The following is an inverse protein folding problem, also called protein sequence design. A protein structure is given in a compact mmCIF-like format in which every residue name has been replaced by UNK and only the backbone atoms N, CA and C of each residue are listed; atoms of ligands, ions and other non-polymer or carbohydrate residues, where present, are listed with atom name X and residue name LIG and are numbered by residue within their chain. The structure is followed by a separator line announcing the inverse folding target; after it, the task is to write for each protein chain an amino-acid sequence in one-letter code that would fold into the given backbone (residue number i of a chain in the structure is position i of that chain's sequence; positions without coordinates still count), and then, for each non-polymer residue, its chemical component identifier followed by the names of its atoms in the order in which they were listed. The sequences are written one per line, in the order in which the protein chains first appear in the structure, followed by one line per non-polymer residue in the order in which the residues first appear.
data_IF_322759913499
#
_entry.id   IF_322759913499
#
_cell.length_a   1.000
_cell.length_b   1.000
_cell.length_c   1.000
_cell.angle_alpha   90.00
_cell.angle_beta   90.00
_cell.angle_gamma   90.00
#
_symmetry.space_group_name_H-M   'P 1'
#
loop_
_entity.id
_entity.type
_entity.pdbx_description
1 polymer ?
#
# COMPACT_ATOMS: atom_id res chain seq x y z
N UNK A 1 0.49 20.48 0.39
CA UNK A 1 1.85 21.28 0.16
C UNK A 1 2.58 19.95 0.28
N UNK A 2 3.73 19.75 -1.07
CA UNK A 2 4.54 18.56 -0.54
C UNK A 2 5.51 19.46 0.13
N UNK A 3 5.86 19.17 1.65
CA UNK A 3 7.00 20.16 1.83
C UNK A 3 8.69 19.70 1.51
N UNK A 4 8.83 18.11 1.07
CA UNK A 4 10.40 17.44 0.49
C UNK A 4 10.28 17.30 -0.61
N UNK A 5 11.94 17.57 -1.22
CA UNK A 5 11.82 17.22 -2.66
C UNK A 5 12.06 15.44 -2.55
N UNK A 6 11.79 14.72 -3.36
CA UNK A 6 11.61 13.48 -3.85
C UNK A 6 12.49 13.63 -5.07
N UNK A 7 13.61 12.83 -4.70
CA UNK A 7 14.72 12.58 -5.81
C UNK A 7 14.64 11.04 -6.12
N UNK A 8 15.36 10.67 -7.10
CA UNK A 8 15.77 9.08 -7.24
C UNK A 8 16.80 8.51 -6.29
N UNK A 9 16.31 7.21 -5.97
CA UNK A 9 16.51 6.93 -4.56
C UNK A 9 15.81 7.48 -3.58
N UNK A 10 14.97 8.16 -3.36
CA UNK A 10 14.29 8.62 -2.16
C UNK A 10 12.63 7.89 -1.70
N UNK A 11 13.07 7.20 -0.65
CA UNK A 11 12.47 6.54 0.39
C UNK A 11 11.17 7.15 0.62
N UNK A 12 9.69 7.22 0.65
CA UNK A 12 8.83 7.91 0.36
C UNK A 12 7.19 7.26 1.52
N UNK A 13 7.20 7.17 2.31
CA UNK A 13 5.66 6.89 3.07
C UNK A 13 4.74 8.00 2.23
N UNK A 14 3.85 7.14 1.51
CA UNK A 14 2.55 7.84 1.17
C UNK A 14 1.13 7.63 1.49
N UNK A 15 0.76 8.75 1.73
CA UNK A 15 -1.04 8.25 2.12
C UNK A 15 -2.19 8.76 1.49
N UNK A 16 -2.80 8.78 0.93
CA UNK A 16 -4.35 9.05 0.32
C UNK A 16 -5.51 8.58 0.86
N UNK A 17 -6.68 9.74 1.45
CA UNK A 17 -7.75 9.46 1.80
C UNK A 17 -8.97 9.77 1.24
N UNK A 18 -9.91 9.02 1.08
CA UNK A 18 -11.20 9.72 0.93
C UNK A 18 -11.58 10.82 0.74
N UNK A 19 -12.55 11.41 -0.01
CA UNK A 19 -12.96 12.76 0.28
C UNK A 19 -14.28 12.34 1.17
N UNK A 20 -13.58 13.74 2.73
CA UNK A 20 -14.60 13.80 3.79
C UNK A 20 -14.54 12.14 4.20
N UNK A 21 -13.62 11.36 4.60
CA UNK A 21 -13.35 10.03 4.94
C UNK A 21 -14.33 9.24 4.25
N UNK A 22 -14.87 9.77 3.23
CA UNK A 22 -15.51 8.24 2.83
C UNK A 22 -14.81 7.11 2.23
N UNK A 23 -15.64 5.64 2.06
CA UNK A 23 -14.96 4.28 1.43
C UNK A 23 -14.37 4.77 -0.02
N UNK A 24 -13.31 4.65 0.02
CA UNK A 24 -12.89 4.54 -1.12
C UNK A 24 -13.07 3.27 -2.49
N UNK A 25 -14.02 2.86 -1.68
CA UNK A 25 -14.77 1.54 -2.70
C UNK A 25 -15.99 1.04 -2.07
N UNK A 26 -16.83 0.51 -3.06
CA UNK A 26 -18.44 0.26 -2.56
C UNK A 26 -18.68 -0.83 -2.57
N UNK A 27 -17.90 -2.10 -2.68
CA UNK A 27 -17.66 -3.19 -2.92
C UNK A 27 -16.60 -4.00 -2.39
N UNK A 28 -16.55 -5.15 -1.90
CA UNK A 28 -14.81 -6.04 -1.81
C UNK A 28 -14.26 -6.51 -3.40
N UNK A 29 -15.30 -6.72 -4.60
CA UNK A 29 -14.25 -6.48 -5.45
C UNK A 29 -13.26 -5.54 -6.46
N UNK A 30 -14.60 -4.03 -5.80
CA UNK A 30 -13.72 -2.50 -6.05
C UNK A 30 -12.03 -2.57 -5.22
N UNK A 31 -12.19 -2.73 -4.48
CA UNK A 31 -11.12 -3.13 -3.43
C UNK A 31 -10.22 -4.37 -4.04
N UNK A 32 -10.34 -5.52 -4.66
CA UNK A 32 -9.46 -6.23 -5.15
C UNK A 32 -8.57 -5.84 -6.70
N UNK A 33 -9.42 -4.75 -7.22
CA UNK A 33 -9.37 -4.14 -8.66
C UNK A 33 -7.92 -2.98 -7.96
N UNK A 34 -8.22 -2.24 -6.94
CA UNK A 34 -7.28 -1.60 -6.04
C UNK A 34 -5.94 -1.91 -6.10
N UNK A 35 -6.20 -3.29 -5.24
CA UNK A 35 -4.69 -4.02 -4.65
C UNK A 35 -3.80 -4.25 -6.33
N UNK A 36 -5.05 -5.64 -7.06
CA UNK A 36 -4.09 -5.21 -8.65
C UNK A 36 -3.57 -4.01 -9.16
N UNK A 37 -4.38 -3.23 -9.05
CA UNK A 37 -3.62 -1.83 -9.89
C UNK A 37 -2.03 -1.38 -9.55
N UNK A 38 -2.15 -1.85 -7.73
CA UNK A 38 -0.64 -1.59 -7.25
C UNK A 38 0.55 -2.38 -8.63
N UNK A 39 0.20 -3.25 -8.76
CA UNK A 39 1.05 -4.23 -10.07
C UNK A 39 0.99 -3.53 -11.24
N UNK A 40 -0.03 -3.25 -11.84
CA UNK A 40 -0.67 -3.38 -13.35
C UNK A 40 -0.30 -1.81 -13.94
N UNK A 41 -0.35 -0.52 -13.12
CA UNK A 41 -0.46 1.15 -13.36
C UNK A 41 1.51 1.16 -13.53
N UNK A 42 1.65 0.38 -12.06
CA UNK A 42 3.38 0.54 -11.70
C UNK A 42 4.21 0.12 -13.37
N UNK A 43 3.97 0.57 -14.55
CA UNK A 43 4.67 0.94 -15.28
C UNK A 43 4.88 2.09 -16.15
N UNK A 44 5.76 2.44 -17.18
CA UNK A 44 5.74 3.27 -17.92
C UNK A 44 4.66 3.47 -18.86
N UNK A 45 4.44 2.50 -19.99
CA UNK A 45 3.10 2.51 -20.83
C UNK A 45 1.58 2.45 -21.37
N UNK A 46 1.39 1.63 -19.73
CA UNK A 46 -0.14 1.28 -19.65
C UNK A 46 -0.75 2.35 -19.54
N UNK A 47 -2.37 2.93 -20.38
CA UNK A 47 -3.17 3.91 -20.06
C UNK A 47 -4.23 3.02 -19.56
N UNK A 48 -4.73 2.14 -20.07
CA UNK A 48 -5.76 1.21 -19.52
C UNK A 48 -5.46 -0.15 -19.58
N UNK A 49 -4.91 -0.77 -18.27
CA UNK A 49 -4.15 -2.24 -17.90
C UNK A 49 -5.82 -3.00 -17.89
N UNK A 50 -7.07 -2.80 -17.31
CA UNK A 50 -7.75 -3.59 -17.21
C UNK A 50 -8.56 -3.65 -18.75
N UNK A 51 -8.20 -3.26 -19.23
CA UNK A 51 -9.57 -3.40 -20.81
C UNK A 51 -7.85 -4.29 -21.55
N UNK A 52 -6.63 -3.81 -21.55
CA UNK A 52 -5.39 -4.18 -22.15
C UNK A 52 -5.56 -5.98 -21.66
N UNK A 53 -5.48 -6.20 -20.45
CA UNK A 53 -5.71 -8.06 -19.57
C UNK A 53 -7.03 -8.04 -20.17
N UNK A 54 -8.40 -7.93 -19.92
CA UNK A 54 -9.31 -8.18 -20.72
C UNK A 54 -9.19 -8.77 -22.44
N UNK A 55 -8.58 -7.81 -23.23
CA UNK A 55 -8.53 -8.09 -24.15
C UNK A 55 -7.33 -9.26 -24.49
N UNK A 56 -6.22 -9.11 -23.57
CA UNK A 56 -5.37 -10.81 -23.59
C UNK A 56 -6.27 -11.57 -22.96
N UNK A 57 -7.41 -11.48 -22.21
CA UNK A 57 -7.76 -12.64 -21.54
C UNK A 57 -7.26 -13.34 -20.10
N UNK A 58 -6.37 -12.43 -19.66
CA UNK A 58 -5.62 -12.58 -18.55
C UNK A 58 -6.52 -12.49 -17.28
N UNK A 59 -6.14 -13.32 -16.26
CA UNK A 59 -7.33 -12.98 -15.21
C UNK A 59 -5.91 -11.90 -14.12
N UNK A 60 -7.02 -10.74 -13.81
CA UNK A 60 -5.70 -9.66 -13.06
C UNK A 60 -5.24 -9.96 -11.86
N UNK A 61 -6.28 -11.02 -10.74
CA UNK A 61 -5.09 -12.11 -10.04
C UNK A 61 -4.08 -12.41 -9.91
N UNK A 62 -3.61 -13.34 -11.87
CA UNK A 62 -2.56 -13.81 -11.99
C UNK A 62 -1.01 -13.35 -11.56
N UNK A 63 -1.77 -11.88 -11.02
CA UNK A 63 -0.61 -10.71 -11.64
C UNK A 63 0.71 -11.00 -12.50
N UNK A 64 0.25 -11.34 -13.95
CA UNK A 64 0.99 -12.02 -14.74
C UNK A 64 1.24 -10.89 -15.57
N UNK A 65 2.36 -9.89 -16.51
CA UNK A 65 2.30 -8.62 -16.93
C UNK A 65 1.58 -9.74 -18.37
N UNK A 66 1.03 -9.09 -19.12
CA UNK A 66 1.28 -9.77 -20.43
C UNK A 66 1.81 -8.90 -21.78
N UNK A 67 2.49 -10.27 -21.90
CA UNK A 67 3.57 -10.28 -23.59
C UNK A 67 3.40 -8.87 -24.56
N UNK A 68 2.08 -8.62 -24.84
CA UNK A 68 1.68 -8.34 -25.91
C UNK A 68 1.69 -7.00 -25.28
N UNK A 69 1.82 -6.23 -24.04
CA UNK A 69 2.55 -5.04 -23.62
C UNK A 69 3.23 -4.42 -23.99
N UNK A 70 4.51 -5.77 -24.12
CA UNK A 70 6.36 -5.27 -24.08
C UNK A 70 6.36 -5.88 -22.76
N UNK A 71 8.10 -5.64 -22.73
CA UNK A 71 8.48 -5.82 -21.39
C UNK A 71 7.61 -5.05 -20.73
N UNK A 72 7.65 -5.28 -19.18
CA UNK A 72 7.21 -4.31 -18.28
C UNK A 72 8.26 -3.05 -17.30
N UNK A 73 8.12 -2.16 -17.13
CA UNK A 73 9.23 -1.22 -16.99
C UNK A 73 8.32 -0.61 -15.81
N UNK A 74 8.80 -0.75 -14.33
CA UNK A 74 8.19 -0.14 -13.18
C UNK A 74 9.14 1.12 -12.80
N UNK A 75 8.28 1.89 -12.01
CA UNK A 75 8.43 3.04 -12.50
C UNK A 75 8.78 4.07 -10.82
N UNK A 76 8.23 2.88 -9.99
CA UNK A 76 8.32 2.87 -8.47
C UNK A 76 8.60 1.64 -8.22
N UNK A 77 9.46 1.67 -7.10
CA UNK A 77 10.12 0.16 -6.16
C UNK A 77 8.63 0.34 -4.98
N UNK A 78 7.97 -0.82 -4.87
CA UNK A 78 6.74 -0.77 -3.78
C UNK A 78 7.56 -1.66 -2.81
N UNK A 79 7.68 -0.97 -1.63
CA UNK A 79 8.23 -1.67 -0.43
C UNK A 79 6.83 -2.39 0.61
N UNK A 80 5.90 -1.45 0.50
CA UNK A 80 5.12 -1.97 1.44
C UNK A 80 3.23 -1.12 1.01
N UNK A 81 2.75 -2.06 1.55
CA UNK A 81 1.36 -0.94 1.14
C UNK A 81 0.02 -1.65 2.47
N UNK A 82 -0.82 -1.20 2.23
CA UNK A 82 -1.95 -1.61 3.27
C UNK A 82 -3.16 -0.90 2.76
N UNK A 83 -4.15 -1.31 2.31
CA UNK A 83 -5.38 -0.72 1.52
C UNK A 83 -6.63 -0.89 2.88
N UNK A 84 -7.05 0.18 3.07
CA UNK A 84 -8.40 0.56 4.05
C UNK A 84 -9.02 0.89 3.59
N UNK A 85 -10.38 1.25 4.03
CA UNK A 85 -11.48 1.20 3.67
C UNK A 85 -12.13 2.53 2.93
N UNK A 86 -11.52 3.27 3.35
CA UNK A 86 -11.53 5.31 3.47
C UNK A 86 -9.88 5.68 3.30
N UNK A 87 -9.15 4.97 3.21
CA UNK A 87 -7.54 5.24 2.84
C UNK A 87 -7.02 4.14 2.11
N UNK A 88 -5.42 4.72 1.78
CA UNK A 88 -4.18 3.43 1.61
C UNK A 88 -3.03 4.42 2.10
N UNK A 89 -2.03 2.85 2.40
CA UNK A 89 -0.42 3.78 2.72
C UNK A 89 0.21 2.83 2.37
N UNK A 90 1.39 3.73 1.20
CA UNK A 90 2.04 3.00 0.72
C UNK A 90 3.52 3.41 0.90
N UNK A 91 4.51 2.17 1.44
CA UNK A 91 6.35 3.16 0.98
C UNK A 91 6.86 2.99 -0.07
N UNK A 92 7.21 3.88 -0.80
CA UNK A 92 7.79 3.51 -2.24
C UNK A 92 8.83 3.84 -2.60
N UNK A 93 9.67 3.46 -3.29
CA UNK A 93 11.01 4.04 -3.94
C UNK A 93 11.09 5.03 -4.88
N UNK A 94 11.61 5.68 -5.21
CA UNK A 94 11.88 6.56 -6.43
C UNK A 94 12.64 5.61 -7.56
N UNK A 95 12.26 5.38 -8.17
CA UNK A 95 13.11 4.30 -9.10
C UNK A 95 13.69 5.71 -10.60
N UNK A 96 12.59 6.19 -10.94
CA UNK A 96 13.22 7.12 -12.18
C UNK A 96 12.65 8.98 -11.30
N UNK A 97 13.25 9.64 -12.11
CA UNK A 97 12.56 10.78 -12.12
C UNK A 97 11.19 11.28 -12.34
N UNK A 98 10.40 11.71 -11.24
CA UNK A 98 8.88 11.96 -11.54
C UNK A 98 8.01 10.51 -11.08
N UNK A 99 8.99 9.37 -10.76
CA UNK A 99 7.95 8.00 -10.79
C UNK A 99 6.81 7.88 -10.05
N UNK A 100 7.09 8.29 -8.86
CA UNK A 100 6.08 8.54 -7.58
C UNK A 100 5.12 8.85 -7.62
N UNK A 101 5.12 10.30 -8.78
CA UNK A 101 4.20 11.10 -8.68
C UNK A 101 3.48 10.41 -9.83
N UNK A 102 3.80 10.02 -10.70
CA UNK A 102 3.34 9.29 -11.71
C UNK A 102 2.74 8.13 -11.78
N UNK A 103 2.96 7.29 -11.01
CA UNK A 103 2.78 6.17 -10.33
C UNK A 103 1.28 6.31 -9.43
N UNK A 104 0.65 7.42 -8.56
CA UNK A 104 -0.13 7.86 -7.59
C UNK A 104 -0.78 8.29 -8.66
N UNK A 105 -0.42 9.00 -9.47
CA UNK A 105 -1.16 9.77 -10.39
C UNK A 105 -2.45 8.88 -11.25
N UNK A 106 -1.65 7.63 -11.59
CA UNK A 106 -2.26 6.59 -12.44
C UNK A 106 -2.95 6.16 -11.49
N UNK A 107 -3.23 5.57 -10.38
CA UNK A 107 -3.55 4.85 -9.11
C UNK A 107 -4.39 5.26 -8.80
N UNK A 108 -4.54 6.60 -8.47
CA UNK A 108 -5.66 7.06 -8.06
C UNK A 108 -6.73 8.04 -8.51
N UNK A 109 -6.10 8.71 -10.29
CA UNK A 109 -7.28 8.42 -10.87
C UNK A 109 -7.71 7.78 -11.86
N UNK A 110 -7.27 6.46 -11.74
CA UNK A 110 -7.42 5.56 -12.51
C UNK A 110 -8.65 4.82 -11.54
N UNK A 111 -8.01 4.83 -10.32
CA UNK A 111 -9.69 4.08 -9.98
C UNK A 111 -10.62 5.28 -9.16
N UNK A 112 -10.28 6.48 -9.50
CA UNK A 112 -11.52 6.91 -8.81
C UNK A 112 -12.53 7.31 -10.75
N UNK A 113 -12.05 7.02 -11.43
CA UNK A 113 -12.61 6.94 -12.80
C UNK A 113 -13.46 5.84 -13.10
N UNK A 114 -12.73 4.93 -12.49
CA UNK A 114 -13.75 3.38 -12.78
C UNK A 114 -14.85 3.28 -11.56
N UNK A 115 -14.43 3.74 -9.93
CA UNK A 115 -15.71 3.90 -9.12
C UNK A 115 -16.50 5.27 -9.96
N UNK A 116 -16.14 6.04 -10.30
CA UNK A 116 -17.66 7.23 -11.13
C UNK A 116 -17.92 6.24 -11.99
N UNK A 117 -17.24 5.53 -13.41
CA UNK A 117 -18.05 4.85 -13.82
C UNK A 117 -19.00 3.89 -13.92
N UNK A 118 -18.36 2.93 -13.22
CA UNK A 118 -18.85 2.11 -12.26
C UNK A 118 -20.66 2.26 -11.34
N UNK A 119 -20.04 3.15 -10.62
CA UNK A 119 -21.71 3.38 -10.06
C UNK A 119 -22.56 4.71 -10.45
N UNK A 120 -21.41 5.32 -11.31
CA UNK A 120 -22.39 6.30 -12.29
C UNK A 120 -22.21 7.49 -11.23
N UNK A 121 -21.17 7.77 -10.81
CA UNK A 121 -20.87 8.84 -9.47
C UNK A 121 -20.11 9.76 -10.31
N UNK A 122 -20.07 11.14 -9.84
CA UNK A 122 -19.36 11.92 -10.13
C UNK A 122 -18.49 12.65 -8.82
N UNK A 123 -17.25 13.65 -9.50
CA UNK A 123 -16.64 14.11 -8.39
C UNK A 123 -15.39 13.38 -7.85
N UNK A 124 -14.89 13.76 -7.20
CA UNK A 124 -13.32 13.21 -6.37
C UNK A 124 -13.23 12.03 -5.18
N UNK A 125 -12.85 11.26 -5.90
CA UNK A 125 -12.79 9.93 -4.73
C UNK A 125 -12.27 10.55 -3.36
N UNK A 126 -10.96 11.08 -3.92
CA UNK A 126 -9.97 11.00 -2.97
C UNK A 126 -9.81 12.53 -2.39
N UNK A 127 -9.43 12.82 -1.55
CA UNK A 127 -9.29 14.09 -1.17
C UNK A 127 -7.62 15.02 -1.52
N UNK A 128 -7.91 15.19 -2.88
CA UNK A 128 -7.23 16.26 -3.56
C UNK A 128 -5.81 15.46 -4.01
N UNK A 129 -4.84 16.16 -3.44
CA UNK A 129 -3.50 15.24 -3.54
C UNK A 129 -3.21 14.32 -2.37
N UNK A 130 -2.35 13.41 -3.06
CA UNK A 130 -1.95 12.61 -1.29
C UNK A 130 -0.99 13.67 -0.41
N UNK A 131 -1.17 12.73 0.38
CA UNK A 131 0.14 13.10 1.21
C UNK A 131 1.55 12.42 1.59
N UNK A 132 2.31 12.82 1.52
CA UNK A 132 3.75 11.93 1.27
C UNK A 132 4.79 12.55 2.68
N UNK A 133 5.53 11.73 3.12
CA UNK A 133 7.16 12.25 3.87
C UNK A 133 7.95 11.18 3.57
N UNK A 134 9.32 12.02 3.55
CA UNK A 134 10.33 11.30 3.05
C UNK A 134 10.77 10.31 4.13
N UNK A 135 11.44 9.35 4.07
CA UNK A 135 11.94 8.08 5.17
C UNK A 135 13.77 8.38 4.85
N UNK A 136 14.63 9.43 6.17
CA UNK A 136 15.45 9.34 6.10
C UNK A 136 16.32 8.46 6.98
N UNK A 137 16.22 7.53 7.32
CA UNK A 137 16.88 6.53 8.66
C UNK A 137 16.26 4.98 8.28
N UNK A 138 16.75 4.19 8.35
CA UNK A 138 17.22 2.66 8.56
C UNK A 138 15.80 2.30 9.71
N UNK A 139 16.14 3.08 10.51
CA UNK A 139 15.23 2.97 12.27
C UNK A 139 13.93 3.61 11.53
N UNK A 140 13.73 4.97 11.23
CA UNK A 140 11.94 5.61 10.92
C UNK A 140 11.57 4.62 9.56
N UNK A 141 12.91 3.57 8.49
CA UNK A 141 11.99 2.57 7.66
C UNK A 141 11.64 1.24 8.24
N UNK A 142 12.36 1.37 9.49
CA UNK A 142 11.60 -0.03 10.37
C UNK A 142 10.40 0.37 10.98
N UNK A 143 9.96 1.86 11.72
CA UNK A 143 8.85 2.22 12.07
C UNK A 143 7.73 2.17 11.27
N UNK A 144 7.84 2.54 10.16
CA UNK A 144 6.96 3.09 9.37
C UNK A 144 6.51 1.90 8.71
N UNK A 145 7.18 0.80 8.17
CA UNK A 145 6.79 -0.40 8.23
C UNK A 145 6.07 -1.38 9.15
N UNK A 146 6.21 -1.09 10.71
CA UNK A 146 5.33 -1.68 11.26
C UNK A 146 4.02 -1.16 11.10
N UNK A 147 4.14 0.75 11.37
CA UNK A 147 3.29 1.26 11.38
C UNK A 147 2.22 1.31 9.92
N UNK A 148 2.60 1.00 8.49
CA UNK A 148 1.99 1.14 7.44
C UNK A 148 1.24 -0.55 7.38
N UNK A 149 2.06 -1.74 7.84
CA UNK A 149 1.43 -3.26 7.21
C UNK A 149 1.19 -3.89 8.63
N UNK A 150 1.20 -2.84 9.81
CA UNK A 150 0.95 -4.15 11.13
C UNK A 150 -0.10 -3.17 11.47
N UNK A 151 0.02 -2.32 12.07
CA UNK A 151 -0.79 -1.33 12.86
C UNK A 151 -2.43 -0.84 12.14
N UNK A 152 -1.98 -0.76 11.07
CA UNK A 152 -3.04 -0.26 9.90
C UNK A 152 -4.00 -1.51 9.85
N UNK A 153 -3.19 -2.54 9.57
CA UNK A 153 -4.22 -3.63 9.21
C UNK A 153 -4.82 -4.21 10.62
N UNK A 154 -4.28 -4.21 11.94
CA UNK A 154 -4.81 -4.31 13.47
C UNK A 154 -5.86 -3.45 13.83
N UNK A 155 -6.42 -2.30 13.17
CA UNK A 155 -6.99 -1.19 13.01
C UNK A 155 -8.59 -2.26 12.38
N UNK A 156 -7.91 -3.01 11.99
CA UNK A 156 -9.82 -3.65 10.97
C UNK A 156 -9.90 -4.74 11.21
N UNK A 157 -8.66 -5.44 12.53
CA UNK A 157 -8.92 -6.66 13.30
C UNK A 157 -10.57 -7.07 14.07
N UNK A 158 -10.88 -7.71 13.97
CA UNK A 158 -12.54 -7.89 14.16
C UNK A 158 -12.84 -8.23 15.26
N UNK A 159 -11.50 -8.81 16.57
CA UNK A 159 -12.35 -8.63 17.63
C UNK A 159 -11.82 -7.17 18.49
N UNK A 160 -12.33 -6.42 17.85
CA UNK A 160 -12.19 -5.08 18.52
C UNK A 160 -10.88 -4.00 18.20
N UNK A 161 -10.73 -4.00 16.62
CA UNK A 161 -9.62 -3.26 16.19
C UNK A 161 -8.21 -3.18 16.58
N UNK A 162 -7.48 -1.77 17.04
CA UNK A 162 -6.54 -2.02 17.29
C UNK A 162 -6.11 -2.13 19.28
N UNK A 163 -7.09 -1.92 19.38
CA UNK A 163 -7.31 -2.32 21.04
C UNK A 163 -7.58 -3.71 21.39
N UNK A 164 -8.24 -4.42 20.60
CA UNK A 164 -8.41 -6.16 20.42
C UNK A 164 -7.29 -6.51 20.24
N UNK A 165 -6.42 -5.96 19.08
CA UNK A 165 -5.15 -6.84 18.87
C UNK A 165 -3.59 -6.48 20.17
N UNK A 166 -3.99 -5.20 20.22
CA UNK A 166 -3.28 -5.14 21.53
C UNK A 166 -3.50 -6.16 22.89
N UNK A 167 -4.52 -6.41 22.85
CA UNK A 167 -5.00 -7.49 23.94
C UNK A 167 -4.43 -8.76 23.54
N UNK A 168 -4.17 -9.27 22.66
CA UNK A 168 -3.98 -10.38 22.03
C UNK A 168 -3.13 -10.44 20.68
N UNK A 169 -2.28 -9.97 20.82
CA UNK A 169 -1.11 -9.76 20.02
C UNK A 169 -1.01 -10.83 19.02
N UNK A 170 -1.00 -11.94 19.22
CA UNK A 170 -0.67 -13.15 18.48
C UNK A 170 -1.42 -13.28 17.50
N UNK A 171 -3.04 -13.93 17.97
CA UNK A 171 -4.44 -14.10 17.35
C UNK A 171 -4.62 -12.80 16.36
N UNK A 172 -4.22 -11.45 16.88
CA UNK A 172 -4.38 -10.27 15.67
C UNK A 172 -3.24 -10.24 14.72
N UNK A 173 -2.12 -11.12 14.86
CA UNK A 173 -0.87 -11.26 13.93
C UNK A 173 -1.80 -12.59 12.99
N UNK A 174 -2.05 -13.65 13.48
CA UNK A 174 -2.24 -14.74 12.61
C UNK A 174 -3.48 -14.66 11.87
N UNK A 175 -4.54 -13.11 12.20
CA UNK A 175 -5.57 -13.01 11.41
C UNK A 175 -4.72 -11.74 10.30
N UNK A 176 -4.06 -10.90 10.59
CA UNK A 176 -3.27 -9.70 9.93
C UNK A 176 -2.54 -10.66 8.76
N UNK A 177 -1.69 -11.50 9.06
CA UNK A 177 -1.03 -11.91 7.98
C UNK A 177 -1.72 -12.67 6.55
N UNK A 178 -3.42 -12.87 7.17
CA UNK A 178 -4.02 -13.60 5.74
C UNK A 178 -4.56 -12.66 4.93
N UNK A 179 -4.58 -10.94 5.68
CA UNK A 179 -5.15 -9.73 4.78
C UNK A 179 -4.79 -9.66 3.82
N UNK A 180 -5.59 -9.94 2.72
CA UNK A 180 -4.93 -9.57 1.05
C UNK A 180 -4.80 -8.36 0.68
N UNK A 181 -5.13 -7.46 1.46
CA UNK A 181 -4.88 -6.05 1.45
C UNK A 181 -3.91 -5.57 1.76
N UNK A 182 -2.81 -6.04 2.68
CA UNK A 182 -1.90 -5.61 3.31
C UNK A 182 -0.60 -6.39 2.72
N UNK A 183 0.37 -5.45 2.74
CA UNK A 183 1.67 -6.44 2.32
C UNK A 183 2.28 -7.57 3.83
N UNK A 184 2.05 -7.18 4.69
CA UNK A 184 1.70 -7.83 5.81
C UNK A 184 2.28 -9.39 5.48
N UNK A 185 1.47 -9.82 4.65
CA UNK A 185 1.48 -11.65 4.89
C UNK A 185 2.74 -12.05 4.03
N UNK A 186 3.16 -10.80 3.24
CA UNK A 186 4.18 -11.21 2.02
C UNK A 186 5.79 -10.88 3.52
N UNK A 187 5.66 -10.23 3.99
CA UNK A 187 6.51 -10.29 4.76
C UNK A 187 6.63 -11.03 6.52
N UNK A 188 5.60 -11.65 6.56
CA UNK A 188 5.78 -12.84 7.54
C UNK A 188 5.47 -13.99 6.73
N UNK A 189 6.12 -14.17 5.72
CA UNK A 189 6.39 -15.07 4.16
C UNK A 189 4.99 -16.26 4.49
N UNK A 190 3.78 -16.10 4.18
CA UNK A 190 2.91 -16.35 4.05
C UNK A 190 2.71 -16.55 2.80
N UNK A 191 3.14 -15.61 2.36
CA UNK A 191 2.55 -15.07 0.21
C UNK A 191 4.34 -14.48 -0.19
N UNK A 192 3.89 -14.91 -1.22
CA UNK A 192 5.40 -13.99 -2.37
C UNK A 192 4.59 -12.92 -3.50
N UNK A 193 3.73 -11.75 -3.13
CA UNK A 193 3.12 -11.35 -4.37
C UNK A 193 4.68 -10.40 -5.16
N UNK A 194 4.26 -10.61 -6.14
CA UNK A 194 4.84 -9.78 -7.41
C UNK A 194 4.75 -8.46 -7.46
N UNK A 195 4.07 -7.84 -6.60
CA UNK A 195 3.92 -6.24 -6.25
C UNK A 195 4.82 -5.64 -5.99
N UNK A 196 5.53 -6.43 -4.43
CA UNK A 196 6.55 -5.89 -3.59
C UNK A 196 7.97 -5.98 -4.14
N UNK A 197 8.79 -5.22 -4.27
CA UNK A 197 10.31 -5.43 -4.11
C UNK A 197 10.86 -5.30 -2.74
N UNK A 198 11.05 -6.30 -2.69
CA UNK A 198 11.72 -7.00 -0.62
C UNK A 198 13.08 -7.15 -0.40
N UNK A 199 13.83 -6.10 -1.58
CA UNK A 199 15.45 -6.21 -1.60
C UNK A 199 15.91 -5.36 -0.33
N UNK A 200 15.24 -4.17 -0.01
CA UNK A 200 15.96 -3.49 1.17
C UNK A 200 15.08 -3.33 2.59
N UNK A 201 13.82 -3.65 2.08
CA UNK A 201 12.95 -4.21 3.62
C UNK A 201 13.57 -5.76 4.03
N UNK A 202 13.93 -6.44 3.19
CA UNK A 202 14.52 -7.96 3.50
C UNK A 202 16.33 -7.60 4.15
N UNK A 203 16.84 -6.50 4.01
CA UNK A 203 17.72 -6.35 4.80
C UNK A 203 18.05 -5.61 5.92
N UNK A 204 17.01 -5.19 6.37
CA UNK A 204 16.43 -4.27 7.43
C UNK A 204 15.61 -5.21 8.75
N UNK A 205 15.35 -6.65 8.08
CA UNK A 205 14.98 -7.30 9.14
C UNK A 205 15.46 -9.00 8.03
N UNK A 206 16.07 -9.47 9.56
CA UNK A 206 17.17 -10.42 8.78
C UNK A 206 15.86 -11.59 8.34
N UNK A 207 14.68 -11.87 9.47
CA UNK A 207 13.62 -12.73 8.94
C UNK A 207 12.34 -11.96 9.52
N UNK A 208 11.21 -13.27 8.66
CA UNK A 208 9.92 -13.28 9.11
C UNK A 208 9.70 -13.05 10.51
N UNK A 209 10.58 -13.52 11.50
CA UNK A 209 10.27 -13.53 12.85
C UNK A 209 11.15 -12.34 13.91
N UNK A 210 11.83 -11.66 12.81
CA UNK A 210 12.56 -10.58 13.40
C UNK A 210 11.85 -9.31 13.22
N UNK A 211 10.75 -9.11 12.17
CA UNK A 211 10.03 -8.61 11.61
C UNK A 211 8.97 -8.31 12.91
N UNK A 212 8.58 -9.70 13.14
CA UNK A 212 6.91 -10.16 14.17
C UNK A 212 7.65 -9.50 15.33
N UNK A 213 8.74 -9.86 15.86
CA UNK A 213 9.08 -9.32 16.95
C UNK A 213 9.38 -8.29 17.11
N UNK A 214 9.76 -7.49 16.12
CA UNK A 214 10.03 -6.09 16.17
C UNK A 214 8.58 -5.36 16.18
N UNK A 215 7.68 -5.84 15.55
CA UNK A 215 6.59 -5.33 14.96
C UNK A 215 5.58 -5.25 16.55
N UNK A 216 5.59 -6.91 18.04
CA UNK A 216 5.15 -6.50 18.79
C UNK A 216 5.81 -5.93 19.87
N UNK A 217 7.18 -5.44 19.87
CA UNK A 217 7.46 -4.49 20.84
C UNK A 217 7.32 -3.10 20.33
N UNK A 218 6.75 -2.67 18.90
CA UNK A 218 6.51 -1.47 18.58
C UNK A 218 5.69 -1.54 19.00
N UNK A 219 3.81 -2.31 18.39
CA UNK A 219 2.92 -2.14 18.86
C UNK A 219 2.46 -1.90 20.46
N UNK A 220 3.32 -2.89 21.22
CA UNK A 220 2.79 -3.26 22.84
C UNK A 220 3.58 -1.68 23.28
N UNK A 221 4.84 -1.12 23.18
CA UNK A 221 5.64 -0.09 23.36
C UNK A 221 5.22 1.35 23.08
N UNK A 222 4.35 1.36 22.20
CA UNK A 222 3.82 2.89 21.92
C UNK A 222 2.58 3.27 22.18
N UNK A 223 1.74 4.07 22.52
CA UNK A 223 0.64 4.42 22.71
C UNK A 223 0.36 5.14 21.40
N UNK A 224 -1.30 4.88 20.88
CA UNK A 224 -1.77 5.57 19.52
C UNK A 224 -0.88 7.09 19.14
N UNK A 225 -1.09 7.91 20.05
CA UNK A 225 -1.05 9.59 19.47
C UNK A 225 0.84 9.68 19.63
N UNK A 226 1.85 8.94 19.85
CA UNK A 226 2.66 8.84 19.37
C UNK A 226 3.26 8.42 17.69
N UNK A 227 2.22 7.54 17.09
CA UNK A 227 1.95 7.43 15.94
C UNK A 227 1.47 8.32 15.15
N UNK A 228 0.30 9.31 15.57
CA UNK A 228 -0.58 10.22 14.89
C UNK A 228 0.81 11.07 14.70
N UNK A 229 1.38 11.55 15.79
CA UNK A 229 2.30 13.08 15.73
C UNK A 229 3.28 12.56 14.62
N UNK A 230 4.21 11.27 14.43
CA UNK A 230 4.48 10.51 13.54
C UNK A 230 4.37 10.24 12.54
N UNK A 231 3.70 9.88 12.28
CA UNK A 231 3.12 9.14 10.62
C UNK A 231 1.79 9.89 9.80
N UNK A 232 1.13 10.33 10.64
CA UNK A 232 -0.72 11.32 10.07
C UNK A 232 -0.11 12.65 9.90
N UNK A 233 0.01 13.50 8.81
CA UNK A 233 -0.01 14.80 7.92
C UNK A 233 -1.48 15.42 7.89
#
# INVERSE_FOLDING_TARGET
MRKETIVIDSFVHVINRGTKQMPIYRQKSDLWRLLFSLFYVNNFSSKNWARELERAEIDPQSFIWPEVLGVRKPIVSILGFTLMSNHFHLILKEIIEGGISSFLHKFTMGHSKFINAKYKESGNLFQGKFQSRTIETDEYLRRVSVYVMVKNTFELYPKGGLKGAIKDFEDAWKWAIQYPFSSLGDYAGVRNSPILDKDLLGEIFDSPEDFKEFSKDYILGRTPDEDMEEFEF
#
